data_IF_610807274151
#
_entry.id   IF_610807274151
#
_cell.length_a   1.000
_cell.length_b   1.000
_cell.length_c   1.000
_cell.angle_alpha   90.00
_cell.angle_beta   90.00
_cell.angle_gamma   90.00
#
_symmetry.space_group_name_H-M   'P 1'
#
loop_
_entity.id
_entity.type
_entity.pdbx_description
1 polymer ?
#
# COMPACT_ATOMS: atom_id res chain seq x y z
N UNK A 1 18.62 -31.23 26.99
CA UNK A 1 18.70 -29.89 26.81
C UNK A 1 19.38 -28.61 25.39
N UNK A 2 20.25 -29.12 25.07
CA UNK A 2 20.92 -28.53 23.72
C UNK A 2 20.43 -28.61 22.25
N UNK A 3 19.27 -29.34 22.06
CA UNK A 3 18.88 -29.87 20.76
C UNK A 3 17.83 -29.14 20.38
N UNK A 4 17.35 -28.20 21.80
CA UNK A 4 16.13 -27.29 21.80
C UNK A 4 16.65 -25.81 21.52
N UNK A 5 17.72 -25.72 21.91
CA UNK A 5 18.41 -23.86 21.73
C UNK A 5 18.33 -23.80 20.32
N UNK A 6 18.61 -25.41 19.47
CA UNK A 6 19.09 -25.37 17.80
C UNK A 6 18.10 -25.17 17.24
N UNK A 7 16.69 -25.25 17.62
CA UNK A 7 15.62 -25.29 17.15
C UNK A 7 15.23 -23.45 16.85
N UNK A 8 15.33 -22.95 18.01
CA UNK A 8 15.06 -21.50 18.37
C UNK A 8 16.04 -20.41 17.38
N UNK A 9 17.30 -20.99 17.35
CA UNK A 9 17.91 -20.03 16.56
C UNK A 9 18.08 -20.26 15.15
N UNK A 10 17.39 -21.43 14.21
CA UNK A 10 17.30 -21.49 13.25
C UNK A 10 15.92 -20.69 12.90
N UNK A 11 15.08 -20.32 13.78
CA UNK A 11 13.98 -19.53 13.60
C UNK A 11 14.10 -18.03 12.84
N UNK A 12 15.21 -17.71 13.49
CA UNK A 12 15.04 -15.92 13.43
C UNK A 12 16.25 -15.75 12.28
N UNK A 13 16.56 -16.24 11.32
CA UNK A 13 17.36 -16.24 10.02
C UNK A 13 16.24 -16.20 9.09
N UNK A 14 14.92 -15.68 8.86
CA UNK A 14 14.59 -15.32 7.61
C UNK A 14 14.84 -14.20 7.77
N UNK A 15 16.02 -13.66 7.16
CA UNK A 15 15.97 -12.20 6.40
C UNK A 15 14.85 -11.68 5.42
N UNK A 16 14.45 -11.03 6.23
CA UNK A 16 12.85 -10.32 5.18
C UNK A 16 13.84 -9.94 4.30
N UNK A 17 13.45 -10.59 3.27
CA UNK A 17 13.89 -10.29 1.72
C UNK A 17 12.21 -9.83 1.63
N UNK A 18 11.58 -8.28 2.03
CA UNK A 18 10.62 -7.86 1.66
C UNK A 18 10.18 -7.16 0.49
N UNK A 19 9.46 -8.80 -0.22
CA UNK A 19 8.80 -7.53 -1.48
C UNK A 19 8.66 -6.46 -1.59
N UNK A 20 8.86 -5.84 -2.29
CA UNK A 20 8.39 -4.15 -2.47
C UNK A 20 6.66 -3.91 -2.95
N UNK A 21 6.39 -3.62 -1.87
CA UNK A 21 4.52 -3.57 -1.94
C UNK A 21 4.46 -2.24 -1.23
N UNK A 22 3.40 -1.90 -1.39
CA UNK A 22 2.10 -1.02 -0.40
C UNK A 22 1.43 -1.72 0.32
N UNK A 23 1.67 -1.05 1.90
CA UNK A 23 1.07 -2.19 2.84
C UNK A 23 0.24 -1.14 3.61
N UNK A 24 -0.76 -1.33 4.43
CA UNK A 24 -1.71 -0.98 5.38
C UNK A 24 -1.77 -1.46 6.18
N UNK A 25 -1.08 -1.44 7.49
CA UNK A 25 -1.40 -1.79 8.75
C UNK A 25 -2.10 -1.19 9.62
N UNK A 26 -3.15 -0.20 9.20
CA UNK A 26 -4.55 0.25 10.12
C UNK A 26 -5.40 0.05 9.04
N UNK A 27 -5.11 -0.80 8.26
CA UNK A 27 -6.91 -1.14 7.15
C UNK A 27 -7.56 -2.29 7.94
N UNK A 28 -8.55 -2.28 7.88
CA UNK A 28 -9.86 -3.27 8.60
C UNK A 28 -9.89 -4.40 7.64
N UNK A 29 -9.83 -4.30 6.51
CA UNK A 29 -9.74 -5.20 5.25
C UNK A 29 -9.13 -4.91 4.39
N UNK A 30 -8.76 -6.16 3.74
CA UNK A 30 -7.61 -6.12 2.22
C UNK A 30 -8.66 -6.90 1.07
N UNK A 31 -8.55 -6.52 -0.03
CA UNK A 31 -8.78 -7.22 -1.45
C UNK A 31 -8.23 -6.73 -2.31
N UNK A 32 -8.78 -6.75 -3.64
CA UNK A 32 -8.00 -7.08 -4.83
C UNK A 32 -9.18 -6.49 -5.86
N UNK A 33 -8.99 -5.59 -6.54
CA UNK A 33 -9.63 -5.05 -8.00
C UNK A 33 -9.22 -6.22 -8.46
N UNK A 34 -11.22 -5.98 -9.19
CA UNK A 34 -11.22 -7.46 -10.17
C UNK A 34 -11.80 -6.30 -11.60
N UNK A 35 -10.30 -5.96 -12.34
CA UNK A 35 -10.74 -5.34 -13.83
C UNK A 35 -11.78 -6.05 -14.83
N UNK A 36 -12.82 -5.38 -15.18
CA UNK A 36 -13.51 -5.95 -16.43
C UNK A 36 -12.53 -5.93 -17.64
N UNK A 37 -12.91 -7.21 -18.19
CA UNK A 37 -12.17 -7.28 -19.42
C UNK A 37 -10.69 -7.91 -19.85
N UNK A 38 -10.16 -8.44 -18.44
CA UNK A 38 -8.86 -9.60 -18.72
C UNK A 38 -7.53 -8.83 -18.46
N UNK A 39 -7.22 -7.76 -17.35
CA UNK A 39 -6.58 -7.31 -17.25
C UNK A 39 -5.81 -8.19 -15.85
N UNK A 40 -4.67 -8.55 -16.50
CA UNK A 40 -3.98 -9.35 -15.76
C UNK A 40 -3.61 -8.97 -14.57
N UNK A 41 -3.41 -7.76 -14.12
CA UNK A 41 -3.02 -6.98 -12.70
C UNK A 41 -3.83 -6.58 -12.06
N UNK A 42 -3.62 -7.46 -10.84
CA UNK A 42 -5.07 -6.38 -9.85
C UNK A 42 -4.40 -5.82 -8.60
N UNK A 43 -5.42 -4.65 -8.63
CA UNK A 43 -4.64 -3.84 -7.32
C UNK A 43 -5.36 -3.92 -5.77
N UNK A 44 -4.10 -3.61 -4.87
CA UNK A 44 -4.95 -3.96 -3.09
C UNK A 44 -6.08 -2.80 -3.02
N UNK A 45 -6.96 -3.36 -2.46
CA UNK A 45 -8.04 -2.21 -2.26
C UNK A 45 -7.76 -2.41 -0.51
N UNK A 46 -7.46 -1.03 0.14
CA UNK A 46 -7.43 -1.51 1.63
C UNK A 46 -8.70 -0.22 1.82
N UNK A 47 -9.67 -1.02 3.05
CA UNK A 47 -10.45 -0.06 3.42
C UNK A 47 -10.08 -0.13 5.14
N UNK A 48 -10.46 1.17 5.25
CA UNK A 48 -10.42 1.66 6.98
C UNK A 48 -11.60 1.99 7.41
N UNK A 49 -11.59 2.23 8.49
CA UNK A 49 -12.84 2.34 9.64
C UNK A 49 -12.87 3.57 10.02
N UNK A 50 -13.99 4.81 9.12
CA UNK A 50 -14.09 5.50 9.68
C UNK A 50 -15.14 5.81 10.73
N UNK A 51 -15.96 4.88 10.86
CA UNK A 51 -17.25 4.85 11.38
C UNK A 51 -17.10 5.54 13.30
N UNK A 52 -16.52 5.57 13.80
CA UNK A 52 -16.31 5.79 15.25
C UNK A 52 -15.85 7.51 15.72
N UNK A 53 -15.27 8.19 14.35
CA UNK A 53 -14.60 9.29 14.32
C UNK A 53 -15.46 10.31 13.61
N UNK A 54 -15.89 9.95 12.39
CA UNK A 54 -16.31 10.36 11.24
C UNK A 54 -14.84 11.46 10.40
N UNK A 55 -13.85 10.77 10.61
CA UNK A 55 -12.52 11.43 10.38
C UNK A 55 -12.52 11.43 8.57
N UNK A 56 -12.38 12.30 7.93
CA UNK A 56 -12.47 12.34 6.80
C UNK A 56 -10.85 11.94 6.72
N UNK A 57 -10.68 10.66 5.69
CA UNK A 57 -9.00 10.39 5.33
C UNK A 57 -8.46 9.40 6.77
N UNK A 58 -8.85 8.59 7.50
CA UNK A 58 -8.09 7.82 7.91
C UNK A 58 -6.98 6.46 7.12
N UNK A 59 -7.18 7.11 6.16
CA UNK A 59 -6.24 5.81 5.29
C UNK A 59 -4.67 6.01 5.55
N UNK A 60 -3.94 4.91 5.95
CA UNK A 60 -2.40 5.36 5.62
C UNK A 60 -1.78 3.92 5.02
N UNK A 61 -1.13 4.55 4.14
CA UNK A 61 -0.17 3.52 3.23
C UNK A 61 1.51 3.85 3.30
N UNK A 62 1.95 2.57 3.71
CA UNK A 62 3.45 2.46 3.68
C UNK A 62 4.11 1.86 2.69
N UNK A 63 4.88 2.32 1.94
CA UNK A 63 5.84 1.59 0.71
C UNK A 63 6.80 0.88 1.64
N UNK A 64 7.31 -0.18 1.06
CA UNK A 64 9.06 -0.33 0.92
C UNK A 64 9.44 -0.82 -0.15
N UNK A 65 10.65 -0.71 -0.71
CA UNK A 65 11.29 -0.97 -1.82
C UNK A 65 11.56 -2.40 -1.70
N UNK A 66 12.09 -3.45 -2.99
CA UNK A 66 12.02 -4.54 -2.83
C UNK A 66 13.14 -4.76 -2.05
N UNK A 67 14.21 -4.68 -2.16
CA UNK A 67 15.47 -5.24 -1.57
C UNK A 67 15.32 -3.92 0.00
N UNK A 68 14.74 -3.22 0.17
CA UNK A 68 13.76 -2.89 2.05
C UNK A 68 15.47 -2.36 2.64
N UNK A 69 16.22 -1.91 1.69
CA UNK A 69 17.18 -0.96 2.45
C UNK A 69 17.51 0.90 2.30
N UNK A 70 17.91 1.26 2.58
CA UNK A 70 18.04 2.76 2.44
C UNK A 70 18.29 3.11 1.34
N UNK A 71 18.77 4.74 1.19
CA UNK A 71 19.02 5.06 -0.29
C UNK A 71 17.89 5.56 -1.74
N UNK A 72 16.71 5.18 -0.94
CA UNK A 72 15.25 5.31 -1.95
C UNK A 72 14.81 6.65 -1.95
N UNK A 73 14.46 7.22 -2.95
CA UNK A 73 13.48 8.25 -3.46
C UNK A 73 11.80 7.68 -3.17
N UNK A 74 11.48 8.15 -2.51
CA UNK A 74 9.72 7.74 -2.84
C UNK A 74 8.56 9.23 -3.48
N UNK A 75 7.78 9.25 -4.32
CA UNK A 75 7.36 9.89 -4.96
C UNK A 75 5.53 9.57 -4.88
N UNK A 76 4.90 9.58 -4.19
CA UNK A 76 3.13 9.65 -3.81
C UNK A 76 2.94 10.57 -4.60
N UNK A 77 2.02 10.15 -5.28
CA UNK A 77 1.25 10.79 -5.96
C UNK A 77 -0.78 10.14 -5.92
N UNK A 78 -1.71 10.68 -6.15
CA UNK A 78 -3.11 10.11 -6.30
C UNK A 78 -3.10 10.42 -8.16
N UNK A 79 -4.08 9.12 -8.09
CA UNK A 79 -5.49 9.51 -9.15
C UNK A 79 -6.05 10.98 -9.30
N UNK A 80 -6.28 11.65 -10.58
CA UNK A 80 -6.92 12.79 -10.60
C UNK A 80 -7.65 12.46 -11.84
N UNK A 81 -8.53 12.15 -11.59
CA UNK A 81 -10.18 11.78 -12.27
C UNK A 81 -10.16 12.95 -13.49
N UNK A 82 -10.33 14.29 -13.08
CA UNK A 82 -10.05 15.18 -14.06
C UNK A 82 -9.15 15.38 -15.19
N UNK A 83 -7.94 14.73 -15.19
CA UNK A 83 -6.56 14.65 -15.82
C UNK A 83 -6.42 13.05 -16.76
N UNK A 84 -6.86 12.39 -15.49
CA UNK A 84 -7.32 11.15 -15.75
C UNK A 84 -5.37 10.31 -15.87
N UNK A 85 -4.95 11.35 -14.63
CA UNK A 85 -3.52 11.03 -14.35
C UNK A 85 -3.69 10.67 -13.27
N UNK A 86 -2.18 10.16 -12.72
CA UNK A 86 -1.22 10.51 -11.35
C UNK A 86 -0.72 11.94 -10.81
N UNK A 87 -1.51 12.86 -11.18
CA UNK A 87 -0.83 14.05 -11.08
C UNK A 87 -1.33 14.84 -9.89
N UNK A 88 -1.83 14.18 -8.70
CA UNK A 88 -1.97 15.08 -7.78
C UNK A 88 -0.91 14.20 -6.57
N UNK A 89 0.59 15.40 -6.29
CA UNK A 89 0.94 15.33 -5.52
C UNK A 89 0.75 14.98 -4.19
N UNK A 90 1.16 14.06 -3.22
CA UNK A 90 1.30 13.92 -1.87
C UNK A 90 2.06 14.08 -1.10
N UNK A 91 2.87 13.74 -1.52
CA UNK A 91 4.22 13.43 -0.38
C UNK A 91 5.74 12.75 -1.17
N UNK A 92 6.94 13.78 -1.00
CA UNK A 92 8.01 13.24 -1.21
C UNK A 92 8.91 12.85 -0.22
N UNK A 93 9.59 11.63 -0.45
CA UNK A 93 10.39 10.88 0.89
C UNK A 93 11.69 10.79 0.24
N UNK A 94 13.28 11.09 0.90
CA UNK A 94 14.59 11.18 0.11
C UNK A 94 15.23 9.92 0.87
N UNK A 95 16.27 9.27 0.84
CA UNK A 95 17.31 8.51 1.41
C UNK A 95 16.18 7.64 2.55
N UNK A 96 15.48 6.84 2.19
CA UNK A 96 14.56 6.00 3.22
C UNK A 96 14.71 4.09 3.01
N UNK A 97 14.70 3.93 3.74
CA UNK A 97 13.98 2.14 3.17
C UNK A 97 12.42 2.44 3.38
N UNK A 98 11.55 3.44 3.88
CA UNK A 98 10.13 3.36 3.57
C UNK A 98 9.83 4.58 3.83
N UNK A 99 8.67 4.95 2.97
CA UNK A 99 7.77 5.71 3.04
C UNK A 99 6.17 5.70 3.36
N UNK A 100 5.32 6.49 4.44
CA UNK A 100 4.31 6.40 4.96
C UNK A 100 3.89 7.72 4.39
N UNK A 101 2.20 7.43 4.11
CA UNK A 101 1.55 8.83 3.73
C UNK A 101 0.36 8.28 4.60
N UNK A 102 -0.03 9.37 5.43
CA UNK A 102 -1.13 9.15 6.19
C UNK A 102 -2.33 10.08 5.86
N UNK A 103 -3.57 9.96 6.45
CA UNK A 103 -4.45 11.06 6.22
C UNK A 103 -5.47 10.78 4.77
N UNK A 104 -5.26 9.55 4.07
CA UNK A 104 -5.27 9.09 2.44
C UNK A 104 -6.49 9.44 2.50
N UNK A 105 -7.29 10.03 2.32
CA UNK A 105 -8.48 10.19 1.34
C UNK A 105 -9.45 9.27 0.40
N UNK A 106 -10.16 8.69 -0.01
CA UNK A 106 -11.02 7.81 -1.13
C UNK A 106 -10.04 8.48 -2.00
N UNK A 107 -9.71 6.97 -2.98
CA UNK A 107 -9.23 6.77 -4.30
C UNK A 107 -7.82 6.02 -4.15
N UNK A 108 -7.51 6.66 -5.40
CA UNK A 108 -5.86 5.57 -5.99
C UNK A 108 -4.70 6.23 -5.86
N UNK A 109 -3.86 5.58 -5.33
CA UNK A 109 -2.54 6.45 -4.59
C UNK A 109 -1.36 5.45 -5.55
N UNK A 110 -0.65 6.04 -5.96
CA UNK A 110 0.74 5.40 -6.69
C UNK A 110 1.74 6.36 -5.94
N UNK A 111 2.81 5.21 -5.83
CA UNK A 111 4.48 5.19 -5.38
C UNK A 111 5.32 4.87 -6.38
N UNK A 112 6.11 6.00 -6.77
CA UNK A 112 7.07 5.81 -7.71
C UNK A 112 8.38 6.01 -6.46
N UNK A 113 9.47 4.55 -6.34
CA UNK A 113 10.45 4.37 -5.52
C UNK A 113 11.69 4.32 -6.53
N UNK A 114 12.56 4.83 -6.31
CA UNK A 114 14.10 5.20 -7.53
C UNK A 114 15.12 4.95 -6.35
N UNK A 115 16.16 4.88 -6.99
CA UNK A 115 17.58 4.39 -6.28
C UNK A 115 18.42 4.29 -8.11
N UNK A 116 19.23 5.50 -7.91
CA UNK A 116 20.19 5.34 -9.27
C UNK A 116 19.42 5.63 -10.48
N UNK A 117 19.73 4.21 -11.19
CA UNK A 117 18.60 3.59 -12.53
C UNK A 117 18.01 2.71 -11.65
N UNK A 118 17.51 2.05 -10.81
CA UNK A 118 16.11 1.71 -10.32
C UNK A 118 15.23 2.25 -9.98
N UNK A 119 13.95 1.70 -10.74
CA UNK A 119 12.19 2.47 -10.26
C UNK A 119 11.69 1.23 -10.43
N UNK A 120 10.54 1.60 -9.36
CA UNK A 120 9.61 0.46 -8.98
C UNK A 120 8.30 1.44 -8.58
N UNK A 121 7.09 0.84 -9.34
CA UNK A 121 6.17 1.51 -9.04
C UNK A 121 5.06 0.59 -8.71
N UNK A 122 4.17 0.96 -7.62
CA UNK A 122 3.19 0.04 -7.05
C UNK A 122 1.56 1.22 -6.66
N UNK A 123 0.50 0.65 -7.17
CA UNK A 123 -0.54 1.27 -6.80
C UNK A 123 -1.72 0.43 -5.51
N UNK A 124 -2.55 1.40 -4.83
CA UNK A 124 -2.91 1.17 -4.09
C UNK A 124 -4.18 1.67 -3.84
N UNK A 125 -5.81 1.13 -3.88
CA UNK A 125 -7.19 1.79 -3.17
C UNK A 125 -7.01 2.16 -1.94
N UNK A 126 -7.57 3.48 -1.49
CA UNK A 126 -7.61 3.75 -0.53
C UNK A 126 -9.78 3.61 -0.51
N UNK A 127 -10.08 3.07 0.60
CA UNK A 127 -11.64 3.30 0.87
C UNK A 127 -11.64 3.64 2.48
N UNK A 128 -12.31 4.95 2.90
CA UNK A 128 -12.60 5.00 4.32
C UNK A 128 -13.86 4.82 4.02
N UNK A 129 -14.29 4.08 4.50
CA UNK A 129 -15.59 3.39 5.24
C UNK A 129 -15.76 2.39 4.19
N UNK A 130 -16.24 0.85 5.58
CA UNK A 130 -16.02 -0.47 5.18
C UNK A 130 -17.59 -0.64 4.14
N UNK A 131 -18.79 0.31 4.83
CA UNK A 131 -20.24 -0.18 4.18
C UNK A 131 -19.93 0.75 2.29
N UNK A 132 -18.96 1.37 2.40
CA UNK A 132 -18.88 1.79 0.89
C UNK A 132 -18.20 0.44 0.01
N UNK A 133 -17.40 -0.08 0.56
CA UNK A 133 -16.60 -1.68 0.01
C UNK A 133 -17.99 -2.39 -0.37
N UNK A 134 -18.85 -2.65 0.76
CA UNK A 134 -20.16 -3.30 0.55
C UNK A 134 -20.84 -3.25 -0.05
N UNK A 135 -21.19 -1.83 -0.91
CA UNK A 135 -21.75 -1.76 -1.92
C UNK A 135 -21.03 -1.39 -3.03
N UNK A 136 -19.89 -1.71 -3.47
CA UNK A 136 -19.18 -2.43 -4.50
C UNK A 136 -19.58 -3.64 -5.06
N UNK A 137 -19.72 -4.49 -3.96
CA UNK A 137 -19.98 -6.22 -4.00
C UNK A 137 -21.10 -6.44 -4.57
N UNK A 138 -22.40 -5.04 -3.87
CA UNK A 138 -23.79 -5.44 -4.15
C UNK A 138 -24.24 -5.29 -5.83
N UNK A 139 -23.56 -3.98 -6.72
CA UNK A 139 -23.78 -3.87 -7.61
C UNK A 139 -23.85 -4.49 -8.94
N UNK A 140 -23.03 -5.67 -8.77
CA UNK A 140 -22.61 -6.88 -9.83
C UNK A 140 -23.17 -7.97 -9.65
N UNK A 141 -24.25 -8.45 -8.99
CA UNK A 141 -25.50 -9.50 -9.52
C UNK A 141 -26.44 -9.73 -9.58
#
# INVERSE_FOLDING_TARGET
MKKLLLLYALVILVTATGFAQITADKAIYTTQTNYSGGATSQDNIYVFDNSENNAVGVGELTATPADGTDGWDFKWTKWDIATQTFSIEVKTTSDASESTVANCADGLYRVEITKGTETETYQAWVVNDKAKEMKFYYIES
#
